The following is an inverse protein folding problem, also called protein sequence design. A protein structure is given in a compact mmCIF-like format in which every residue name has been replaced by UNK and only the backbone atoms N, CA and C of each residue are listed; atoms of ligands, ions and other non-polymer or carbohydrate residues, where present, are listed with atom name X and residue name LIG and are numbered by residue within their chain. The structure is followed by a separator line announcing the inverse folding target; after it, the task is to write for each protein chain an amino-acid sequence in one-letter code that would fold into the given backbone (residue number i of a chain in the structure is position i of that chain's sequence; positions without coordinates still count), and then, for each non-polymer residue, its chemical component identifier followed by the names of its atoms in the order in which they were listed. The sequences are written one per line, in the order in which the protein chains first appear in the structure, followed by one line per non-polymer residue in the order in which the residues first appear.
data_IF_050883524263
#
_entry.id   IF_050883524263
#
_cell.length_a   1.000
_cell.length_b   1.000
_cell.length_c   1.000
_cell.angle_alpha   90.00
_cell.angle_beta   90.00
_cell.angle_gamma   90.00
#
_symmetry.space_group_name_H-M   'P 1'
#
loop_
_entity.id
_entity.type
_entity.pdbx_description
1 polymer ?
#
# COMPACT_ATOMS: atom_id res chain seq x y z
N UNK A 1 -2.25 15.63 -26.65
CA UNK A 1 -1.89 16.23 -25.88
C UNK A 1 -2.57 14.97 -24.88
N UNK A 2 -1.77 15.23 -24.27
CA UNK A 2 -1.69 14.41 -22.74
C UNK A 2 -2.77 14.75 -21.84
N UNK A 3 -2.35 15.79 -21.78
CA UNK A 3 -2.97 16.38 -20.46
C UNK A 3 -4.85 15.92 -20.54
N UNK A 4 -5.22 15.25 -21.18
CA UNK A 4 -6.78 14.96 -21.07
C UNK A 4 -6.40 14.57 -20.13
N UNK A 5 -5.99 13.35 -19.79
CA UNK A 5 -6.32 12.29 -18.47
C UNK A 5 -6.24 12.53 -17.53
N UNK A 6 -5.57 13.68 -16.95
CA UNK A 6 -5.48 14.78 -15.90
C UNK A 6 -6.63 15.86 -15.53
N UNK A 7 -7.81 15.92 -16.53
CA UNK A 7 -8.20 16.30 -16.68
C UNK A 7 -9.48 15.65 -16.18
N UNK A 8 -9.46 14.47 -16.17
CA UNK A 8 -10.56 13.69 -16.02
C UNK A 8 -10.82 12.66 -14.38
N UNK A 9 -10.10 13.94 -13.53
CA UNK A 9 -10.56 13.60 -12.14
C UNK A 9 -11.88 13.38 -11.75
N UNK A 10 -12.07 12.92 -10.65
CA UNK A 10 -13.18 12.50 -9.77
C UNK A 10 -13.05 13.13 -8.73
N UNK A 11 -13.58 14.33 -7.99
CA UNK A 11 -13.79 14.76 -6.48
C UNK A 11 -14.42 13.57 -5.81
N UNK A 12 -13.50 13.08 -5.22
CA UNK A 12 -14.20 13.15 -3.71
C UNK A 12 -13.86 13.15 -1.93
N UNK A 13 -14.59 13.23 -1.20
CA UNK A 13 -14.81 14.14 0.02
C UNK A 13 -14.49 12.90 0.88
N UNK A 14 -13.70 12.87 1.94
CA UNK A 14 -12.88 12.56 2.83
C UNK A 14 -13.22 13.12 3.94
N UNK A 15 -13.47 12.25 5.42
CA UNK A 15 -13.37 12.85 6.43
C UNK A 15 -12.04 12.58 7.37
N UNK A 16 -11.48 13.17 7.40
CA UNK A 16 -9.83 12.61 8.81
C UNK A 16 -10.13 12.70 9.45
N UNK A 17 -9.80 11.37 10.59
CA UNK A 17 -9.32 11.97 12.03
C UNK A 17 -8.43 13.08 12.21
N UNK A 18 -8.80 13.53 13.35
CA UNK A 18 -7.54 14.19 13.83
C UNK A 18 -6.27 14.30 13.74
N UNK A 19 -5.84 12.75 13.77
CA UNK A 19 -4.37 11.91 13.91
C UNK A 19 -4.24 12.26 12.38
N UNK A 20 -5.25 11.83 11.46
CA UNK A 20 -4.48 11.63 10.11
C UNK A 20 -4.51 13.38 9.69
N UNK A 21 -5.12 13.68 10.28
CA UNK A 21 -4.77 15.12 9.52
C UNK A 21 -3.47 16.13 10.13
N UNK A 22 -3.36 15.41 11.37
CA UNK A 22 -1.86 16.00 12.10
C UNK A 22 -1.15 15.28 10.95
N UNK A 23 -0.66 14.14 10.67
CA UNK A 23 0.36 14.06 10.40
C UNK A 23 0.54 14.02 8.61
N UNK A 24 -0.49 14.50 8.02
CA UNK A 24 -0.52 14.50 6.74
C UNK A 24 -0.03 16.38 6.84
N UNK A 25 -0.76 17.04 7.98
CA UNK A 25 0.10 18.25 7.28
C UNK A 25 0.75 18.60 8.08
N UNK A 26 1.86 17.27 8.78
CA UNK A 26 3.08 17.89 9.25
C UNK A 26 4.27 17.26 7.65
N UNK A 27 3.66 16.33 7.13
CA UNK A 27 4.31 15.61 5.86
C UNK A 27 4.00 16.85 4.69
N UNK A 28 3.24 17.44 4.80
CA UNK A 28 3.06 18.74 3.86
C UNK A 28 3.85 19.78 3.86
N UNK A 29 4.28 20.32 5.40
CA UNK A 29 4.84 20.84 5.83
C UNK A 29 6.59 20.80 5.13
N UNK A 30 6.64 19.56 5.95
CA UNK A 30 8.20 18.85 5.18
C UNK A 30 8.75 18.98 4.35
N UNK A 31 7.46 18.76 3.42
CA UNK A 31 8.03 18.52 1.95
C UNK A 31 7.58 19.44 0.83
N UNK A 32 6.87 21.04 1.49
CA UNK A 32 6.60 22.07 1.17
C UNK A 32 5.49 21.90 -0.02
N UNK A 33 4.87 21.25 0.11
CA UNK A 33 3.51 20.58 -0.36
C UNK A 33 2.11 21.08 0.24
N UNK A 34 0.99 21.39 -0.62
CA UNK A 34 -0.04 21.71 -0.51
C UNK A 34 -0.80 20.37 0.51
N UNK A 35 -1.39 20.31 1.13
CA UNK A 35 -2.44 19.57 1.67
C UNK A 35 -3.15 18.38 1.11
N UNK A 36 -3.56 19.01 -0.11
CA UNK A 36 -4.01 17.78 -1.05
C UNK A 36 -2.78 17.22 -1.82
N UNK A 37 -1.72 17.90 -2.13
CA UNK A 37 -0.88 17.22 -3.19
C UNK A 37 -0.04 15.92 -1.97
N UNK A 38 -0.16 16.20 -0.58
CA UNK A 38 0.63 15.27 0.02
C UNK A 38 -0.75 14.48 0.26
N UNK A 39 -1.66 14.46 0.42
CA UNK A 39 -2.65 13.27 0.48
C UNK A 39 -2.99 12.49 -0.67
N UNK A 40 -2.35 13.06 -1.94
CA UNK A 40 -2.30 12.17 -3.24
C UNK A 40 -1.36 11.71 -3.39
N UNK A 41 0.09 12.19 -2.80
CA UNK A 41 1.10 11.15 -2.87
C UNK A 41 1.12 10.42 -1.99
N UNK A 42 0.16 10.35 -0.62
CA UNK A 42 0.38 9.21 0.42
C UNK A 42 -0.50 8.01 0.20
N UNK A 43 -1.29 8.71 -1.24
CA UNK A 43 -2.73 7.68 -1.53
C UNK A 43 -2.02 6.47 -2.49
N UNK A 44 -0.89 7.19 -3.53
CA UNK A 44 -0.37 6.69 -4.24
C UNK A 44 0.45 5.33 -3.54
N UNK A 45 1.16 5.76 -2.93
CA UNK A 45 2.22 5.38 -2.10
C UNK A 45 1.20 4.03 -1.07
N UNK A 46 0.61 4.15 -0.79
CA UNK A 46 -0.40 3.30 -0.01
C UNK A 46 -0.97 2.68 -0.98
N UNK A 47 -1.39 2.27 -1.82
CA UNK A 47 -2.00 1.87 -3.06
C UNK A 47 -0.26 0.72 -3.51
N UNK A 48 0.22 1.39 -3.61
CA UNK A 48 1.70 1.48 -4.24
C UNK A 48 2.29 -0.25 -3.41
N UNK A 49 1.94 -0.30 -2.18
CA UNK A 49 2.81 -0.84 -0.96
C UNK A 49 1.24 -2.06 -0.93
N UNK A 50 0.52 -1.53 -1.06
CA UNK A 50 -0.50 -2.64 -0.95
C UNK A 50 -0.86 -3.97 -2.48
N UNK A 51 -0.13 -2.91 -4.11
CA UNK A 51 -0.10 -4.21 -4.58
C UNK A 51 1.16 -4.84 -5.02
N UNK A 52 2.07 -4.21 -3.73
CA UNK A 52 3.42 -5.11 -4.32
C UNK A 52 3.56 -6.18 -2.69
N UNK A 53 2.73 -5.69 -2.05
CA UNK A 53 2.05 -6.83 -0.87
C UNK A 53 1.42 -7.92 -1.15
N UNK A 54 0.28 -7.57 -2.01
CA UNK A 54 -0.44 -8.61 -2.97
C UNK A 54 0.51 -9.48 -3.48
N UNK A 55 1.43 -8.98 -4.45
CA UNK A 55 2.24 -9.93 -5.49
C UNK A 55 2.74 -11.00 -4.87
N UNK A 56 3.33 -10.14 -3.57
CA UNK A 56 4.80 -11.37 -2.83
C UNK A 56 3.75 -12.38 -2.02
N UNK A 57 2.60 -12.05 -1.56
CA UNK A 57 1.49 -12.97 -1.29
C UNK A 57 1.42 -14.19 -1.83
N UNK A 58 0.63 -13.75 -3.35
CA UNK A 58 0.25 -14.48 -4.23
C UNK A 58 1.87 -15.45 -4.59
N UNK A 59 2.85 -15.07 -5.30
CA UNK A 59 4.36 -15.56 -5.38
C UNK A 59 4.61 -16.34 -4.20
N UNK A 60 4.35 -15.84 -2.61
CA UNK A 60 4.53 -17.29 -1.54
C UNK A 60 3.81 -18.34 -1.59
N UNK A 61 2.19 -18.18 -2.10
CA UNK A 61 1.40 -18.98 -1.82
C UNK A 61 1.58 -19.66 -3.06
N UNK A 62 1.87 -19.73 -4.16
CA UNK A 62 2.21 -20.77 -5.25
C UNK A 62 3.67 -21.06 -4.78
N UNK A 63 4.62 -20.48 -4.52
CA UNK A 63 5.52 -21.43 -3.78
C UNK A 63 5.49 -22.57 -2.99
N UNK A 64 4.52 -22.42 -1.80
CA UNK A 64 4.08 -23.21 -0.74
C UNK A 64 3.30 -24.33 -1.33
N UNK A 65 2.67 -24.23 -2.31
CA UNK A 65 1.89 -25.13 -3.01
C UNK A 65 2.42 -25.95 -3.43
N UNK A 66 3.60 -25.45 -4.29
CA UNK A 66 4.70 -26.15 -5.20
C UNK A 66 5.88 -26.96 -4.34
N UNK A 67 5.92 -26.49 -2.87
CA UNK A 67 7.36 -27.10 -2.33
C UNK A 67 6.82 -28.46 -2.13
N UNK A 68 7.64 -29.36 -2.28
CA UNK A 68 7.47 -30.55 -2.07
C UNK A 68 8.36 -31.28 -0.61
N UNK A 69 9.39 -30.03 -0.08
CA UNK A 69 10.25 -30.41 0.98
C UNK A 69 9.67 -29.45 2.34
N UNK A 70 9.70 -30.42 3.30
CA UNK A 70 8.41 -30.40 4.64
C UNK A 70 9.19 -29.43 5.08
N UNK A 71 10.28 -28.90 5.26
CA UNK A 71 11.12 -28.02 6.28
C UNK A 71 11.39 -26.67 5.65
N UNK A 72 10.89 -26.52 3.96
CA UNK A 72 10.66 -25.50 3.30
C UNK A 72 9.17 -25.09 3.53
N UNK A 73 8.56 -25.80 3.34
CA UNK A 73 6.80 -25.57 3.66
C UNK A 73 6.37 -24.83 4.90
N UNK A 74 7.36 -25.48 5.84
CA UNK A 74 7.20 -24.77 7.16
C UNK A 74 7.28 -23.26 7.03
N UNK A 75 8.26 -22.90 6.51
CA UNK A 75 9.31 -21.81 6.36
C UNK A 75 8.46 -21.13 5.75
N UNK A 76 7.59 -21.43 4.25
CA UNK A 76 6.84 -20.71 3.63
C UNK A 76 5.42 -19.94 4.55
N UNK A 77 4.73 -21.59 5.15
CA UNK A 77 4.06 -21.14 5.88
C UNK A 77 3.70 -20.32 6.77
N UNK A 78 5.30 -20.46 7.67
CA UNK A 78 5.32 -19.33 8.55
C UNK A 78 5.34 -17.50 8.02
N UNK A 79 5.91 -17.60 7.20
CA UNK A 79 5.72 -16.67 6.47
C UNK A 79 4.47 -15.83 5.70
N UNK A 80 3.97 -16.69 5.29
CA UNK A 80 2.59 -16.63 4.88
C UNK A 80 1.76 -16.36 6.16
N UNK A 81 1.75 -16.69 7.30
CA UNK A 81 0.88 -16.53 8.48
C UNK A 81 1.33 -15.20 9.01
N UNK A 82 2.49 -14.64 8.86
CA UNK A 82 2.95 -13.43 9.07
C UNK A 82 2.31 -12.34 8.24
N UNK A 83 2.25 -12.56 6.83
CA UNK A 83 1.43 -11.12 6.07
C UNK A 83 0.39 -11.39 6.08
N UNK A 84 -0.33 -12.66 6.58
CA UNK A 84 -1.99 -12.74 6.47
C UNK A 84 -2.43 -12.31 7.30
N UNK A 85 -1.80 -12.60 9.02
CA UNK A 85 -2.18 -12.25 10.10
C UNK A 85 -1.37 -11.04 11.04
N UNK A 86 -0.31 -10.08 10.22
CA UNK A 86 0.23 -9.36 10.39
C UNK A 86 1.72 -9.12 11.74
N UNK A 87 1.96 -10.23 11.62
CA UNK A 87 3.11 -10.79 12.72
C UNK A 87 4.07 -10.52 12.14
#
# INVERSE_FOLDING_TARGET
MIASRNEARTRVSVALTPELHSEISARAELYDLSLNRAILQLLRAGLDAEREKKQRLERLLREYRECADPTEAERLGDELGAMIFGR
#
